data_IF_610689563142
#
_entry.id   IF_610689563142
#
_cell.length_a   1.000
_cell.length_b   1.000
_cell.length_c   1.000
_cell.angle_alpha   90.00
_cell.angle_beta   90.00
_cell.angle_gamma   90.00
#
_symmetry.space_group_name_H-M   'P 1'
#
loop_
_entity.id
_entity.type
_entity.pdbx_description
1 polymer ?
#
# COMPACT_ATOMS: atom_id res chain seq x y z
N UNK A 1 31.11 -15.49 15.68
CA UNK A 1 30.79 -15.73 14.48
C UNK A 1 30.51 -13.43 13.99
N UNK A 2 31.41 -13.35 13.11
CA UNK A 2 30.99 -11.84 13.02
C UNK A 2 29.98 -11.41 12.12
N UNK A 3 28.76 -10.72 12.68
CA UNK A 3 27.37 -10.29 12.20
C UNK A 3 27.99 -9.01 11.03
N UNK A 4 27.52 -8.84 10.08
CA UNK A 4 27.88 -8.17 9.13
C UNK A 4 26.94 -7.00 9.75
N UNK A 5 27.06 -5.72 10.05
CA UNK A 5 26.43 -4.56 10.37
C UNK A 5 25.98 -3.38 9.17
N UNK A 6 26.50 -4.09 8.47
CA UNK A 6 26.33 -2.84 6.97
C UNK A 6 24.39 -3.18 6.51
N UNK A 7 23.85 -2.64 7.37
CA UNK A 7 22.35 -2.59 6.75
C UNK A 7 21.73 -1.03 6.38
N UNK A 8 21.46 -1.25 4.99
CA UNK A 8 21.14 0.08 4.47
C UNK A 8 19.96 0.14 4.71
N UNK A 9 19.58 1.22 6.01
CA UNK A 9 18.30 2.54 6.21
C UNK A 9 17.29 2.35 4.96
N UNK A 10 15.65 2.61 5.41
CA UNK A 10 14.88 2.98 4.28
C UNK A 10 15.36 3.93 3.95
N UNK A 11 15.59 5.39 4.19
CA UNK A 11 16.16 6.42 3.67
C UNK A 11 17.93 5.90 3.01
N UNK A 12 18.54 4.84 3.46
CA UNK A 12 19.61 4.37 2.08
C UNK A 12 19.55 3.74 1.15
N UNK A 13 17.94 3.49 1.35
CA UNK A 13 17.41 2.56 0.36
C UNK A 13 16.91 3.77 -0.39
N UNK A 14 16.22 4.89 -0.16
CA UNK A 14 15.66 5.98 -1.12
C UNK A 14 17.01 6.83 -1.40
N UNK A 15 17.94 6.83 -0.58
CA UNK A 15 18.93 7.72 -1.34
C UNK A 15 20.06 7.10 -2.73
N UNK A 16 19.54 5.63 -2.17
CA UNK A 16 20.28 4.71 -3.41
C UNK A 16 19.05 4.14 -4.52
N UNK A 17 17.74 4.64 -3.95
CA UNK A 17 16.68 4.73 -4.94
C UNK A 17 16.73 5.89 -5.93
N UNK A 18 16.90 7.26 -5.19
CA UNK A 18 17.45 8.18 -5.72
C UNK A 18 18.29 8.47 -6.53
N UNK A 19 19.70 8.12 -5.95
CA UNK A 19 20.80 8.29 -6.62
C UNK A 19 20.98 6.99 -7.78
N UNK A 20 20.37 5.57 -8.21
CA UNK A 20 19.85 5.01 -8.84
C UNK A 20 18.97 5.77 -10.01
N UNK A 21 18.31 6.12 -9.66
CA UNK A 21 17.22 7.39 -10.61
C UNK A 21 17.78 8.51 -11.30
N UNK A 22 18.47 9.05 -10.52
CA UNK A 22 19.87 9.94 -10.74
C UNK A 22 20.75 9.70 -12.01
N UNK A 23 21.49 8.24 -11.55
CA UNK A 23 22.43 7.80 -12.54
C UNK A 23 21.10 7.06 -13.84
N UNK A 24 20.26 6.77 -13.53
CA UNK A 24 19.15 6.49 -14.90
C UNK A 24 18.70 7.56 -15.58
N UNK A 25 18.45 8.57 -14.89
CA UNK A 25 18.15 10.09 -15.72
C UNK A 25 19.64 10.55 -16.44
N UNK A 26 20.65 10.38 -15.61
CA UNK A 26 22.31 10.80 -16.51
C UNK A 26 22.64 9.31 -17.69
N UNK A 27 22.19 8.47 -17.87
CA UNK A 27 22.57 7.05 -18.41
C UNK A 27 21.63 7.27 -19.43
N UNK A 28 20.27 7.63 -19.16
CA UNK A 28 19.05 7.94 -19.88
C UNK A 28 19.08 9.22 -20.79
N UNK A 29 19.88 9.96 -20.82
CA UNK A 29 20.42 11.00 -21.78
C UNK A 29 19.97 10.97 -23.45
N UNK A 30 19.06 9.82 -23.55
CA UNK A 30 18.91 9.67 -25.12
C UNK A 30 17.05 9.63 -25.10
N UNK A 31 17.02 10.71 -25.73
CA UNK A 31 15.13 11.55 -25.82
C UNK A 31 14.54 10.10 -26.46
N UNK A 32 13.91 9.53 -25.37
CA UNK A 32 12.91 8.30 -25.26
C UNK A 32 11.97 9.32 -24.73
N UNK A 33 10.84 9.06 -25.64
CA UNK A 33 9.39 9.67 -25.31
C UNK A 33 8.79 9.09 -23.45
N UNK A 34 9.37 7.93 -22.92
CA UNK A 34 8.87 6.96 -21.66
C UNK A 34 9.80 8.57 -21.17
N UNK A 35 11.29 8.66 -20.93
CA UNK A 35 11.50 9.82 -20.47
C UNK A 35 11.33 10.95 -20.18
N UNK A 36 11.05 11.76 -21.18
CA UNK A 36 9.82 12.39 -21.49
C UNK A 36 8.68 12.51 -20.54
N UNK A 37 8.00 11.30 -20.58
CA UNK A 37 6.37 11.01 -20.23
C UNK A 37 7.07 11.29 -18.39
N UNK A 38 8.08 10.64 -17.96
CA UNK A 38 8.21 10.73 -16.92
C UNK A 38 8.39 11.91 -16.23
N UNK A 39 9.48 12.66 -16.49
CA UNK A 39 9.68 14.43 -16.52
C UNK A 39 8.28 15.10 -16.26
N UNK A 40 7.34 14.74 -17.41
CA UNK A 40 6.47 15.72 -17.11
C UNK A 40 5.11 15.14 -15.84
N UNK A 41 5.34 13.89 -15.48
CA UNK A 41 4.92 13.11 -14.10
C UNK A 41 5.49 13.70 -12.84
N UNK A 42 6.34 13.83 -13.01
CA UNK A 42 7.31 14.75 -11.70
C UNK A 42 6.80 15.79 -11.75
N UNK A 43 6.83 16.96 -12.94
CA UNK A 43 6.63 17.83 -13.15
C UNK A 43 4.72 18.14 -12.59
N UNK A 44 4.63 17.19 -11.87
CA UNK A 44 2.35 17.35 -11.69
C UNK A 44 2.07 17.75 -13.10
N UNK A 45 2.62 17.20 -14.56
CA UNK A 45 1.71 17.88 -15.74
C UNK A 45 1.12 16.26 -16.38
N UNK A 46 0.36 16.25 -15.35
CA UNK A 46 -0.58 14.99 -15.64
C UNK A 46 -1.15 14.44 -17.21
N UNK A 47 -1.68 15.67 -17.62
CA UNK A 47 -2.37 15.53 -19.22
C UNK A 47 -1.61 15.35 -20.02
N UNK A 48 -0.93 16.24 -19.64
CA UNK A 48 0.60 15.78 -20.87
C UNK A 48 1.19 14.73 -20.92
N UNK A 49 1.47 13.65 -19.62
CA UNK A 49 1.95 12.80 -19.31
C UNK A 49 1.16 11.70 -19.61
N UNK A 50 -0.11 11.96 -19.52
CA UNK A 50 -1.03 10.85 -20.02
C UNK A 50 -0.77 10.99 -21.64
N UNK A 51 -1.10 12.13 -22.78
CA UNK A 51 -1.05 12.03 -24.14
C UNK A 51 0.55 11.17 -24.74
N UNK A 52 1.40 11.58 -24.21
CA UNK A 52 2.56 11.13 -23.85
C UNK A 52 2.61 9.61 -24.14
N UNK A 53 2.28 9.06 -22.91
CA UNK A 53 2.02 7.88 -22.84
C UNK A 53 1.16 6.77 -23.91
N UNK A 54 -0.20 7.56 -24.17
CA UNK A 54 -0.91 7.23 -25.17
C UNK A 54 -0.09 6.97 -26.75
N UNK A 55 0.53 7.33 -27.24
CA UNK A 55 1.54 7.57 -27.92
C UNK A 55 2.57 6.57 -27.90
N UNK A 56 2.43 5.45 -26.87
CA UNK A 56 3.42 4.85 -26.85
C UNK A 56 2.52 3.24 -26.47
N UNK A 57 1.27 3.22 -26.73
CA UNK A 57 0.23 2.15 -26.76
C UNK A 57 0.48 0.81 -27.33
N UNK A 58 1.03 1.65 -28.52
CA UNK A 58 1.61 0.47 -30.18
C UNK A 58 2.92 -0.06 -29.56
N UNK A 59 3.55 0.35 -28.70
CA UNK A 59 5.00 -0.40 -28.51
C UNK A 59 5.13 -1.67 -28.55
N UNK A 60 6.66 -1.68 -29.33
CA UNK A 60 6.91 -3.49 -29.57
C UNK A 60 7.39 -3.79 -28.29
N UNK A 61 7.80 -3.00 -27.20
CA UNK A 61 8.80 -3.46 -26.25
C UNK A 61 7.55 -3.66 -25.37
N UNK A 62 7.43 -4.76 -24.78
CA UNK A 62 6.40 -5.26 -23.30
C UNK A 62 7.00 -4.40 -21.99
N UNK A 63 8.34 -4.12 -21.89
CA UNK A 63 8.59 -2.96 -20.93
C UNK A 63 8.31 -1.64 -21.19
N UNK A 64 8.37 -1.41 -21.87
CA UNK A 64 7.99 0.35 -22.42
C UNK A 64 6.53 0.37 -22.27
N UNK A 65 5.96 -0.62 -22.72
CA UNK A 65 4.15 -0.23 -22.94
C UNK A 65 3.83 -0.55 -21.52
N UNK A 66 4.45 -1.77 -20.80
CA UNK A 66 3.64 -1.46 -19.35
C UNK A 66 4.24 -0.11 -18.79
N UNK A 67 5.37 0.09 -18.49
CA UNK A 67 5.47 1.23 -17.77
C UNK A 67 5.11 3.13 -18.58
N UNK A 68 4.52 2.47 -19.74
CA UNK A 68 3.20 3.65 -20.07
C UNK A 68 2.10 3.50 -19.92
N UNK A 69 1.88 2.44 -19.66
CA UNK A 69 0.46 1.74 -19.17
C UNK A 69 0.62 2.22 -17.73
N UNK A 70 1.37 2.27 -16.71
CA UNK A 70 1.34 2.13 -15.83
C UNK A 70 1.23 3.93 -15.17
N UNK A 71 1.85 4.60 -16.08
CA UNK A 71 2.16 6.42 -15.71
C UNK A 71 0.81 6.79 -16.53
N UNK A 72 0.04 6.05 -17.19
CA UNK A 72 -1.19 6.29 -17.57
C UNK A 72 -2.05 6.37 -16.53
N UNK A 73 -2.28 5.03 -15.75
CA UNK A 73 -3.18 5.05 -14.74
C UNK A 73 -2.61 5.65 -13.49
N UNK A 74 -1.39 5.81 -12.87
CA UNK A 74 -0.91 6.61 -11.93
C UNK A 74 -1.05 8.56 -12.07
N UNK A 75 -1.37 8.63 -13.67
CA UNK A 75 -1.64 10.07 -13.66
C UNK A 75 -2.74 10.63 -13.59
N UNK A 76 -3.93 9.28 -13.92
CA UNK A 76 -5.16 9.48 -13.94
C UNK A 76 -5.54 9.21 -12.40
N UNK A 77 -5.12 8.67 -11.27
CA UNK A 77 -4.91 8.59 -9.88
C UNK A 77 -4.34 9.69 -9.38
N UNK A 78 -3.56 10.64 -9.80
CA UNK A 78 -2.82 11.99 -9.11
C UNK A 78 -4.07 13.24 -9.73
N UNK A 79 -5.13 13.17 -10.78
CA UNK A 79 -5.83 13.94 -11.26
C UNK A 79 -7.23 13.63 -10.55
N UNK A 80 -7.17 12.53 -9.44
CA UNK A 80 -8.30 12.17 -8.79
C UNK A 80 -9.62 11.54 -9.71
N UNK A 81 -9.35 11.11 -10.82
CA UNK A 81 -10.44 10.34 -11.81
C UNK A 81 -9.62 9.17 -11.49
N UNK A 82 -10.98 8.87 -10.19
CA UNK A 82 -10.93 7.89 -10.13
C UNK A 82 -11.37 6.27 -10.92
N UNK A 83 -12.38 6.76 -11.98
CA UNK A 83 -13.14 6.23 -12.59
C UNK A 83 -11.59 5.70 -13.73
N UNK A 84 -11.48 6.50 -14.12
CA UNK A 84 -9.91 6.23 -15.32
C UNK A 84 -8.97 5.15 -14.42
N UNK A 85 -8.76 5.70 -13.58
CA UNK A 85 -7.66 5.15 -12.80
C UNK A 85 -8.14 3.44 -12.38
N UNK A 86 -9.14 3.21 -11.93
CA UNK A 86 -9.36 1.94 -11.53
C UNK A 86 -9.60 1.19 -13.03
N UNK A 87 -10.29 1.51 -14.08
CA UNK A 87 -10.08 1.06 -14.81
C UNK A 87 -8.88 0.45 -15.55
N UNK A 88 -7.89 1.73 -15.48
CA UNK A 88 -6.42 1.45 -16.17
C UNK A 88 -5.96 0.44 -15.19
N UNK A 89 -5.45 0.45 -14.36
CA UNK A 89 -5.03 -0.55 -13.37
C UNK A 89 -5.45 -2.06 -13.41
N UNK A 90 -6.58 -2.06 -13.37
CA UNK A 90 -7.15 -3.09 -13.50
C UNK A 90 -7.07 -3.63 -14.91
N UNK A 91 -7.02 -3.52 -16.18
CA UNK A 91 -6.43 -3.85 -17.25
C UNK A 91 -4.90 -3.79 -17.44
N UNK A 92 -4.50 -3.45 -16.77
CA UNK A 92 -2.82 -3.58 -16.05
C UNK A 92 -2.49 -5.03 -15.32
N UNK A 93 -3.11 -4.75 -14.19
CA UNK A 93 -2.98 -6.31 -13.57
C UNK A 93 -3.44 -7.61 -13.93
N UNK A 94 -4.90 -7.72 -14.75
CA UNK A 94 -5.10 -8.82 -15.09
C UNK A 94 -3.66 -9.45 -16.37
N UNK A 95 -2.71 -9.37 -16.20
CA UNK A 95 -1.75 -10.06 -17.03
C UNK A 95 -0.93 -9.61 -16.15
N UNK A 96 -0.50 -9.63 -15.06
CA UNK A 96 0.52 -8.87 -14.15
C UNK A 96 0.25 -10.52 -13.01
N UNK A 97 1.75 -10.66 -12.76
CA UNK A 97 2.22 -11.53 -11.80
C UNK A 97 2.28 -10.87 -10.36
N UNK A 98 2.58 -9.55 -10.67
CA UNK A 98 3.05 -8.40 -9.44
C UNK A 98 2.19 -8.23 -8.71
N UNK A 99 2.14 -8.53 -7.10
CA UNK A 99 1.15 -7.86 -6.50
C UNK A 99 0.78 -7.22 -6.77
N UNK A 100 1.95 -5.86 -6.39
CA UNK A 100 1.41 -3.84 -6.31
C UNK A 100 0.95 -3.31 -7.44
N UNK A 101 0.64 -4.48 -8.66
CA UNK A 101 -0.18 -4.34 -9.26
C UNK A 101 -1.84 -4.06 -9.41
N UNK A 102 -1.84 -5.75 -8.85
CA UNK A 102 -3.21 -5.93 -7.94
C UNK A 102 -3.67 -4.64 -6.96
N UNK A 103 -2.80 -4.78 -5.86
CA UNK A 103 -3.08 -3.43 -4.46
C UNK A 103 -3.01 -2.42 -5.27
N UNK A 104 -2.95 -1.75 -6.33
CA UNK A 104 -2.84 -0.62 -7.21
C UNK A 104 -4.56 -0.58 -7.38
N UNK A 105 -5.19 -1.89 -7.64
CA UNK A 105 -6.32 -1.81 -8.48
C UNK A 105 -7.29 -2.10 -6.91
N UNK A 106 -7.14 -2.44 -5.90
CA UNK A 106 -7.58 -2.62 -4.64
C UNK A 106 -7.80 -1.15 -4.47
N UNK A 107 -6.95 -0.49 -4.07
CA UNK A 107 -7.00 1.08 -3.57
C UNK A 107 -7.58 1.87 -4.73
N UNK A 108 -7.52 2.06 -5.91
CA UNK A 108 -8.31 2.46 -7.13
C UNK A 108 -9.75 2.29 -7.07
N UNK A 109 -10.27 1.16 -7.13
CA UNK A 109 -11.42 0.57 -7.33
C UNK A 109 -12.25 0.94 -5.65
N UNK A 110 -11.62 1.25 -4.91
CA UNK A 110 -12.29 1.42 -3.68
C UNK A 110 -12.46 3.44 -3.50
N UNK A 111 -11.50 4.08 -3.90
CA UNK A 111 -11.31 5.39 -4.10
C UNK A 111 -12.90 5.26 -5.12
N UNK A 112 -12.67 4.59 -6.23
CA UNK A 112 -13.88 4.93 -7.28
C UNK A 112 -15.28 3.78 -6.78
N UNK A 113 -15.67 3.59 -5.19
CA UNK A 113 -16.24 3.12 -4.36
C UNK A 113 -17.09 1.74 -5.29
N UNK A 114 -16.18 1.20 -5.89
CA UNK A 114 -15.85 -0.31 -6.27
C UNK A 114 -15.79 -1.50 -5.49
N UNK A 115 -16.21 -1.34 -4.41
CA UNK A 115 -16.56 -2.94 -3.17
C UNK A 115 -15.92 -3.36 -3.49
N UNK A 116 -16.91 -4.39 -4.64
CA UNK A 116 -16.97 -6.14 -4.88
C UNK A 116 -15.69 -6.24 -5.98
N UNK A 117 -15.30 -5.43 -6.25
CA UNK A 117 -13.74 -5.19 -6.83
C UNK A 117 -12.51 -5.37 -6.45
N UNK A 118 -12.95 -3.83 -5.53
CA UNK A 118 -11.31 -3.77 -4.40
C UNK A 118 -11.41 -5.05 -3.77
N UNK A 119 -12.60 -5.71 -3.05
CA UNK A 119 -12.58 -6.89 -2.60
C UNK A 119 -11.91 -8.17 -3.42
N UNK A 120 -12.29 -8.30 -4.58
CA UNK A 120 -11.89 -9.46 -5.07
C UNK A 120 -10.42 -9.40 -5.49
N UNK A 121 -10.12 -8.26 -5.70
CA UNK A 121 -8.57 -7.64 -6.10
C UNK A 121 -7.54 -7.73 -4.63
N UNK A 122 -8.45 -7.44 -3.92
CA UNK A 122 -7.40 -7.65 -2.29
C UNK A 122 -7.44 -9.22 -2.23
N UNK A 123 -8.03 -10.19 -2.55
CA UNK A 123 -7.99 -11.25 -2.61
C UNK A 123 -6.66 -11.74 -3.92
N UNK A 124 -7.00 -11.52 -4.54
CA UNK A 124 -5.71 -11.81 -5.67
C UNK A 124 -4.12 -11.01 -5.32
N UNK A 125 -4.25 -10.14 -4.48
CA UNK A 125 -3.38 -9.67 -4.52
C UNK A 125 -2.43 -10.25 -3.66
N UNK A 126 -3.08 -10.74 -2.26
CA UNK A 126 -2.41 -11.80 -1.44
C UNK A 126 -1.95 -13.04 -1.92
N UNK A 127 -3.20 -13.17 -2.73
CA UNK A 127 -2.73 -14.74 -3.59
C UNK A 127 -1.31 -14.38 -4.18
N UNK A 128 -1.41 -13.38 -5.03
CA UNK A 128 -0.24 -13.32 -5.89
C UNK A 128 1.19 -12.66 -5.09
N UNK A 129 1.13 -11.90 -3.76
CA UNK A 129 1.84 -12.14 -2.76
C UNK A 129 2.47 -13.53 -2.55
N UNK A 130 1.91 -14.06 -1.81
CA UNK A 130 1.81 -15.48 -1.57
C UNK A 130 2.85 -16.36 -2.55
N UNK A 131 2.68 -16.19 -3.64
CA UNK A 131 2.91 -17.26 -4.98
C UNK A 131 4.40 -16.53 -5.49
N UNK A 132 4.74 -15.18 -5.10
CA UNK A 132 5.52 -14.44 -6.20
C UNK A 132 6.03 -13.91 -5.37
N UNK A 133 5.56 -12.80 -4.51
CA UNK A 133 6.66 -11.96 -3.67
C UNK A 133 7.87 -12.15 -3.14
N UNK A 134 8.35 -11.17 -3.45
CA UNK A 134 9.43 -10.94 -2.65
C UNK A 134 9.84 -9.63 -1.92
N UNK A 135 11.20 -9.16 -1.62
CA UNK A 135 11.23 -8.04 -0.80
C UNK A 135 11.08 -6.36 -1.53
N UNK A 136 10.99 -6.50 -2.55
CA UNK A 136 10.76 -5.51 -3.23
C UNK A 136 9.40 -5.08 -3.80
N UNK A 137 8.50 -6.06 -3.07
CA UNK A 137 6.73 -5.70 -2.97
C UNK A 137 6.44 -5.33 -2.09
N UNK A 138 5.15 -4.22 -2.12
CA UNK A 138 4.55 -4.03 -0.50
C UNK A 138 4.82 -5.52 0.40
N UNK A 139 4.76 -5.24 1.74
CA UNK A 139 4.69 -6.66 2.52
C UNK A 139 2.64 -6.38 2.95
N UNK A 140 2.25 -7.63 2.73
CA UNK A 140 0.92 -7.46 3.28
C UNK A 140 0.05 -6.96 3.71
N UNK A 141 1.03 -6.80 5.21
CA UNK A 141 0.39 -6.25 6.59
C UNK A 141 0.18 -4.73 6.13
N UNK A 142 0.85 -3.85 5.08
CA UNK A 142 0.90 -2.67 4.39
C UNK A 142 -0.14 -2.97 3.53
N UNK A 143 -0.27 -3.42 2.69
CA UNK A 143 -1.33 -3.81 1.58
C UNK A 143 -2.92 -3.69 2.68
N UNK A 144 -3.06 -4.20 3.97
CA UNK A 144 -4.12 -4.29 4.72
C UNK A 144 -3.96 -2.88 5.32
N UNK A 145 -3.06 -2.33 5.52
CA UNK A 145 -3.46 -0.66 6.40
C UNK A 145 -4.20 -0.20 5.43
N UNK A 146 -2.56 0.20 4.17
CA UNK A 146 -3.38 1.16 3.07
C UNK A 146 -5.07 0.77 2.71
N UNK A 147 -5.35 -0.49 2.50
CA UNK A 147 -6.90 -0.64 2.05
C UNK A 147 -7.51 -0.08 3.04
N UNK A 148 -7.50 -0.79 4.42
CA UNK A 148 -8.15 0.24 5.80
C UNK A 148 -8.51 1.51 5.62
N UNK A 149 -7.64 2.04 5.71
CA UNK A 149 -7.37 3.53 5.60
C UNK A 149 -8.14 3.78 4.29
N UNK A 150 -8.19 3.56 3.05
CA UNK A 150 -8.76 3.57 2.02
C UNK A 150 -10.42 3.46 1.76
N UNK A 151 -10.59 2.25 2.64
CA UNK A 151 -11.91 2.04 2.76
C UNK A 151 -12.90 3.29 3.89
N UNK A 152 -11.23 3.65 5.05
CA UNK A 152 -12.21 4.91 5.96
C UNK A 152 -12.69 6.34 5.14
N UNK A 153 -11.85 6.75 4.45
CA UNK A 153 -11.87 7.45 3.38
C UNK A 153 -12.97 7.43 2.71
N UNK A 154 -13.54 6.51 2.04
CA UNK A 154 -15.17 6.31 0.92
C UNK A 154 -16.35 5.98 2.32
N UNK A 155 -15.72 6.11 3.80
CA UNK A 155 -17.14 5.44 4.65
C UNK A 155 -17.26 3.87 4.78
N UNK A 156 -16.38 3.25 4.37
CA UNK A 156 -16.88 1.98 4.00
C UNK A 156 -16.14 0.99 5.18
N UNK A 157 -16.95 1.52 6.57
CA UNK A 157 -16.57 1.16 8.29
C UNK A 157 -16.24 -0.48 7.95
N UNK A 158 -17.60 -0.76 7.81
CA UNK A 158 -17.58 -2.11 7.93
C UNK A 158 -16.62 -3.35 7.80
N UNK A 159 -16.27 -2.79 6.05
CA UNK A 159 -14.84 -3.59 5.50
C UNK A 159 -13.70 -3.08 6.27
N UNK A 160 -13.65 -1.63 6.49
CA UNK A 160 -12.45 -1.11 6.96
C UNK A 160 -12.50 -2.00 8.50
N UNK A 161 -13.11 -2.31 8.97
CA UNK A 161 -13.12 -3.06 10.64
C UNK A 161 -12.89 -4.40 9.96
N UNK A 162 -13.08 -4.90 9.32
CA UNK A 162 -12.26 -6.42 8.87
C UNK A 162 -10.97 -6.03 8.83
N UNK A 163 -10.64 -5.18 7.79
CA UNK A 163 -9.14 -5.14 7.95
C UNK A 163 -8.70 -5.21 8.98
N UNK A 164 -9.05 -3.90 9.34
CA UNK A 164 -8.49 -3.71 10.83
C UNK A 164 -8.40 -5.03 12.11
N UNK A 165 -9.23 -5.82 11.89
CA UNK A 165 -9.38 -7.23 12.97
C UNK A 165 -8.12 -8.01 12.38
N UNK A 166 -8.03 -8.16 11.19
CA UNK A 166 -7.07 -8.73 10.24
C UNK A 166 -5.81 -8.69 10.76
N UNK A 167 -5.45 -7.15 10.88
CA UNK A 167 -3.93 -6.84 11.22
C UNK A 167 -3.68 -6.90 12.62
N UNK A 168 -4.78 -6.58 14.08
CA UNK A 168 -5.09 -7.10 14.88
C UNK A 168 -4.61 -8.34 15.07
N UNK A 169 -5.22 -9.50 14.51
CA UNK A 169 -4.74 -10.72 14.32
C UNK A 169 -3.23 -11.19 14.17
N UNK A 170 -2.55 -10.43 12.95
CA UNK A 170 -1.16 -10.42 13.08
C UNK A 170 -0.33 -9.87 14.04
N UNK A 171 -1.39 -8.48 15.08
CA UNK A 171 0.01 -7.93 16.11
C UNK A 171 -0.07 -9.16 17.16
N UNK A 172 -1.75 -9.55 17.29
CA UNK A 172 -1.47 -11.11 18.32
C UNK A 172 -0.67 -11.59 18.22
N UNK A 173 -0.30 -12.55 16.64
CA UNK A 173 0.32 -14.16 16.43
C UNK A 173 1.72 -13.13 16.66
N UNK A 174 2.32 -11.74 16.56
CA UNK A 174 3.64 -11.48 16.90
C UNK A 174 4.04 -11.91 18.57
N UNK A 175 3.48 -11.61 19.06
CA UNK A 175 3.71 -11.08 20.60
C UNK A 175 4.30 -10.51 21.34
N UNK A 176 5.38 -9.92 20.23
CA UNK A 176 6.31 -8.81 20.95
C UNK A 176 5.76 -7.81 19.88
N UNK A 177 6.28 -6.60 20.90
CA UNK A 177 5.73 -5.68 20.06
C UNK A 177 6.46 -4.25 20.10
N UNK A 178 7.86 -4.74 20.44
CA UNK A 178 9.19 -4.14 20.28
C UNK A 178 9.14 -3.32 18.80
N UNK A 179 9.56 -1.46 18.95
CA UNK A 179 9.37 -0.94 17.82
C UNK A 179 9.78 -1.43 16.68
N UNK A 180 11.77 -1.86 16.81
CA UNK A 180 12.24 -2.29 15.61
C UNK A 180 12.03 -4.18 15.14
N UNK A 181 11.33 -4.91 15.99
CA UNK A 181 11.09 -6.00 15.29
C UNK A 181 9.64 -5.74 14.94
N UNK A 182 8.45 -4.93 15.06
CA UNK A 182 7.31 -4.10 14.06
C UNK A 182 7.87 -3.97 12.96
N UNK A 183 8.92 -2.89 13.37
CA UNK A 183 9.38 -2.45 11.49
C UNK A 183 10.20 -3.49 10.74
N UNK A 184 10.28 -4.41 11.22
CA UNK A 184 11.27 -5.36 10.68
C UNK A 184 10.61 -6.70 9.87
N UNK A 185 9.68 -6.37 10.43
CA UNK A 185 7.68 -7.14 9.62
C UNK A 185 6.92 -6.14 8.72
N UNK A 186 6.81 -5.03 8.91
CA UNK A 186 6.14 -3.82 8.21
C UNK A 186 5.17 -4.06 9.01
N UNK A 187 5.08 -3.30 10.11
CA UNK A 187 4.02 -3.45 11.04
C UNK A 187 4.27 -1.69 11.56
N UNK A 188 2.99 -1.22 11.88
CA UNK A 188 3.05 0.06 12.89
C UNK A 188 3.63 -0.41 14.07
N UNK A 189 4.08 1.15 14.96
CA UNK A 189 3.97 0.69 16.28
C UNK A 189 2.14 0.50 16.59
N UNK A 190 2.10 0.05 17.78
CA UNK A 190 0.48 -0.66 18.01
C UNK A 190 -0.18 0.81 18.47
N UNK A 191 0.08 1.55 18.93
CA UNK A 191 -0.20 3.16 19.51
C UNK A 191 -0.64 3.67 18.33
N UNK A 192 0.22 3.75 17.03
CA UNK A 192 -0.11 4.34 15.71
C UNK A 192 -1.08 3.79 14.97
N UNK A 193 -0.98 2.08 15.10
CA UNK A 193 -2.30 1.60 14.48
C UNK A 193 -3.83 1.56 14.48
N UNK A 194 -3.85 1.70 16.34
CA UNK A 194 -4.61 2.32 17.22
C UNK A 194 -5.20 3.50 16.72
N UNK A 195 -4.60 4.41 16.70
CA UNK A 195 -4.58 6.20 16.45
C UNK A 195 -5.18 6.25 14.89
N UNK A 196 -4.85 4.90 13.78
CA UNK A 196 -4.87 5.30 12.85
C UNK A 196 -6.50 4.68 12.50
N UNK A 197 -7.14 4.26 13.41
CA UNK A 197 -7.77 3.12 13.50
C UNK A 197 -9.17 3.89 13.76
N UNK A 198 -8.94 5.09 14.38
CA UNK A 198 -10.20 5.49 16.07
C UNK A 198 -11.29 6.21 14.86
N UNK A 199 -11.12 6.31 14.09
CA UNK A 199 -12.45 6.71 13.27
C UNK A 199 -13.48 5.39 12.71
N UNK A 200 -12.22 4.37 12.55
CA UNK A 200 -13.22 3.30 11.92
C UNK A 200 -13.99 2.77 13.38
N UNK A 201 -13.03 2.42 14.60
CA UNK A 201 -13.46 1.85 15.75
C UNK A 201 -14.52 2.69 16.71
N UNK A 202 -14.52 4.07 16.48
CA UNK A 202 -15.70 4.60 16.72
C UNK A 202 -17.53 4.35 16.02
N UNK A 203 -17.24 3.79 14.84
CA UNK A 203 -18.17 3.06 14.38
C UNK A 203 -18.64 1.75 14.54
N UNK A 204 -17.29 1.15 14.94
CA UNK A 204 -17.76 -0.55 15.32
C UNK A 204 -18.84 -0.44 16.55
N UNK A 205 -19.13 -1.52 16.67
CA UNK A 205 -20.21 -2.17 18.15
C UNK A 205 -19.35 -1.97 19.33
N UNK A 206 -20.49 -1.29 20.06
CA UNK A 206 -19.80 -1.57 21.61
C UNK A 206 -19.16 -3.15 21.96
N UNK A 207 -20.15 -4.26 21.60
CA UNK A 207 -19.66 -5.78 21.59
C UNK A 207 -18.11 -6.27 21.16
N UNK A 208 -18.36 -5.40 19.68
CA UNK A 208 -16.91 -5.94 19.12
C UNK A 208 -16.19 -4.79 19.82
N UNK A 209 -16.19 -3.57 20.24
CA UNK A 209 -15.13 -2.81 20.79
C UNK A 209 -14.45 -3.35 22.05
N UNK A 210 -15.42 -3.86 22.96
CA UNK A 210 -15.22 -4.97 23.63
C UNK A 210 -14.21 -6.33 23.34
N UNK A 211 -14.48 -7.21 22.59
CA UNK A 211 -14.33 -8.49 22.05
C UNK A 211 -12.95 -7.75 21.79
N UNK A 212 -12.24 -6.69 20.63
CA UNK A 212 -10.84 -6.19 20.28
C UNK A 212 -10.40 -6.49 21.41
N UNK A 213 -10.73 -5.47 22.38
CA UNK A 213 -9.66 -5.15 23.27
C UNK A 213 -9.47 -6.20 23.96
N UNK A 214 -10.43 -6.89 24.34
CA UNK A 214 -10.15 -8.38 25.02
C UNK A 214 -9.14 -9.14 24.15
N UNK A 215 -9.17 -9.23 22.85
CA UNK A 215 -8.42 -10.22 22.51
C UNK A 215 -6.84 -9.49 22.51
N UNK A 216 -6.50 -8.52 22.33
CA UNK A 216 -5.28 -7.41 22.09
C UNK A 216 -4.83 -7.30 23.51
N UNK A 217 -5.21 -7.55 24.76
CA UNK A 217 -4.67 -7.28 26.05
C UNK A 217 -4.59 -8.27 26.70
N UNK A 218 -5.19 -9.87 25.66
CA UNK A 218 -4.74 -10.96 25.84
C UNK A 218 -3.53 -11.59 25.50
N UNK A 219 -3.08 -11.32 24.29
CA UNK A 219 -2.05 -11.87 23.47
C UNK A 219 -0.60 -10.57 23.16
N UNK A 220 -1.05 -9.55 23.17
CA UNK A 220 0.58 -8.58 23.38
C UNK A 220 0.86 -9.06 24.59
N UNK A 221 2.22 -8.89 25.04
CA UNK A 221 3.50 -8.63 25.50
C UNK A 221 3.25 -7.12 26.44
N UNK A 222 3.50 -6.95 27.94
CA UNK A 222 3.56 -5.82 28.60
C UNK A 222 3.29 -4.53 28.29
N UNK A 223 4.06 -4.39 27.30
CA UNK A 223 4.34 -2.86 26.38
C UNK A 223 3.12 -2.76 25.30
N UNK A 224 2.65 -3.84 24.99
CA UNK A 224 1.86 -3.39 23.64
C UNK A 224 0.27 -3.65 24.74
N UNK A 225 0.30 -4.05 26.00
CA UNK A 225 -1.07 -4.44 26.63
C UNK A 225 -1.03 -2.72 27.24
N UNK A 226 -0.08 -2.18 27.66
CA UNK A 226 -0.16 -1.19 28.45
C UNK A 226 -0.86 0.25 27.22
N UNK A 227 -0.23 -0.08 25.92
CA UNK A 227 -0.70 0.56 25.23
C UNK A 227 -2.13 0.43 24.47
N UNK A 228 -2.66 -0.58 24.58
CA UNK A 228 -3.78 -0.74 24.79
C UNK A 228 -5.09 -0.13 25.77
N UNK A 229 -4.47 -0.47 26.85
CA UNK A 229 -4.92 0.42 28.32
C UNK A 229 -5.08 2.03 27.52
N UNK A 230 -4.32 2.44 27.59
CA UNK A 230 -3.86 3.78 27.58
C UNK A 230 -4.85 4.53 26.17
N UNK A 231 -4.88 3.57 24.95
CA UNK A 231 -5.43 3.87 23.96
C UNK A 231 -7.16 3.69 24.69
N UNK A 232 -7.43 2.44 24.79
CA UNK A 232 -8.91 2.67 25.12
C UNK A 232 -9.38 3.30 26.72
N UNK A 233 -8.71 4.00 27.34
CA UNK A 233 -8.72 4.70 28.12
C UNK A 233 -8.95 6.32 27.76
N UNK A 234 -8.70 6.21 26.83
CA UNK A 234 -9.01 7.84 26.02
C UNK A 234 -9.94 7.85 25.26
N UNK A 235 -10.67 6.03 25.02
CA UNK A 235 -11.13 6.37 24.14
C UNK A 235 -12.85 6.77 24.20
N UNK A 236 -13.07 7.70 23.48
CA UNK A 236 -14.36 8.79 23.59
C UNK A 236 -15.33 8.81 21.86
#
# INVERSE_FOLDING_TARGET
MKINYDYITYEDVLRSRQFMYEQALEQNATNSLLNTARDLFGQESFDMCIKICEGLLDAKDPKQLYDAKKLIALAYYSLKDFENADKSFYELAENSNNSDDWFNVVISSTLNKNIERSKKAFGIALDKYTQYGHQRNMPSVQLMLHYMITLETVKEYALALEQFKMLAQVYAKLKKTDEKFLSSRGLEQIEVFLETSHAILKKAKKKELTEIKTELLAALDANGVEKVEEFFANFK
#
